data_IF_585463921205
#
_entry.id   IF_585463921205
#
_cell.length_a   1.000
_cell.length_b   1.000
_cell.length_c   1.000
_cell.angle_alpha   90.00
_cell.angle_beta   90.00
_cell.angle_gamma   90.00
#
_symmetry.space_group_name_H-M   'P 1'
#
loop_
_entity.id
_entity.type
_entity.pdbx_description
1 polymer ?
#
# COMPACT_ATOMS: atom_id res chain seq x y z
N UNK A 1 2.76 10.47 -8.88
CA UNK A 1 3.95 11.23 -7.72
C UNK A 1 4.46 12.22 -8.20
N UNK A 2 4.75 12.93 -7.80
CA UNK A 2 5.63 14.53 -8.10
C UNK A 2 6.80 14.21 -7.69
N UNK A 3 7.67 14.29 -9.30
CA UNK A 3 8.70 14.14 -9.50
C UNK A 3 10.00 15.12 -8.62
N UNK A 4 9.38 15.59 -7.90
CA UNK A 4 10.56 16.50 -6.61
C UNK A 4 10.90 15.72 -5.41
N UNK A 5 11.53 15.08 -5.74
CA UNK A 5 11.87 15.29 -4.12
C UNK A 5 12.45 15.83 -2.88
N UNK A 6 12.48 17.52 -3.26
CA UNK A 6 13.15 17.86 -2.46
C UNK A 6 13.02 19.43 -2.90
N UNK A 7 12.05 20.33 -1.92
CA UNK A 7 11.46 21.19 -2.51
C UNK A 7 11.59 22.67 -1.05
N UNK A 8 11.52 23.44 -1.70
CA UNK A 8 11.87 24.71 -0.38
C UNK A 8 10.88 24.69 0.68
N UNK A 9 11.18 25.35 1.77
CA UNK A 9 9.71 25.36 2.44
C UNK A 9 9.08 26.44 2.39
N UNK A 10 9.16 27.51 1.66
CA UNK A 10 8.11 28.88 1.46
C UNK A 10 7.07 28.35 0.24
N UNK A 11 7.50 27.16 -0.55
CA UNK A 11 6.89 26.07 -1.56
C UNK A 11 5.66 25.43 -0.47
N UNK A 12 6.08 25.07 0.23
CA UNK A 12 5.05 24.54 1.20
C UNK A 12 3.71 25.22 1.60
N UNK A 13 2.39 24.28 1.09
CA UNK A 13 1.26 24.72 1.62
C UNK A 13 0.71 24.99 1.08
N UNK A 14 -0.93 25.99 1.18
CA UNK A 14 -2.06 25.93 0.05
C UNK A 14 -1.66 26.72 -0.63
N UNK A 15 -0.62 27.80 -0.54
CA UNK A 15 -0.32 28.50 -2.05
C UNK A 15 0.22 27.48 -3.31
N UNK A 16 0.30 25.57 -3.53
CA UNK A 16 0.29 25.22 -4.46
C UNK A 16 -0.50 24.17 -3.82
N UNK A 17 -2.09 24.11 -4.20
CA UNK A 17 -3.46 22.84 -3.53
C UNK A 17 -3.08 21.58 -4.79
N UNK A 18 -2.06 21.91 -6.12
CA UNK A 18 -1.84 20.57 -6.38
C UNK A 18 -1.15 19.46 -5.49
N UNK A 19 0.09 20.13 -5.06
CA UNK A 19 0.96 19.27 -4.70
C UNK A 19 1.03 19.36 -3.10
N UNK A 20 -0.22 19.92 -2.08
CA UNK A 20 -0.40 20.04 -1.44
C UNK A 20 -2.01 20.26 -0.68
N UNK A 21 -2.69 19.38 -1.64
CA UNK A 21 -4.18 18.74 -1.26
C UNK A 21 -4.27 18.17 -0.23
N UNK A 22 -5.19 18.41 0.93
CA UNK A 22 -5.59 17.34 1.71
C UNK A 22 -5.38 16.24 1.56
N UNK A 23 -6.56 15.40 0.62
CA UNK A 23 -6.36 14.22 0.10
C UNK A 23 -4.83 13.23 0.22
N UNK A 24 -4.34 14.29 -1.04
CA UNK A 24 -2.49 13.92 -1.30
C UNK A 24 -1.47 14.00 -0.07
N UNK A 25 -1.41 14.81 1.24
CA UNK A 25 -1.15 14.79 2.36
C UNK A 25 -1.52 13.90 3.37
N UNK A 26 -2.58 13.62 3.59
CA UNK A 26 -3.50 12.48 4.52
C UNK A 26 -2.81 10.95 3.72
N UNK A 27 -2.69 10.88 2.45
CA UNK A 27 -2.40 9.68 2.00
C UNK A 27 -0.71 9.65 2.26
N UNK A 28 0.16 10.23 1.57
CA UNK A 28 1.58 10.42 2.08
C UNK A 28 1.82 10.19 3.34
N UNK A 29 1.82 11.22 4.54
CA UNK A 29 1.65 10.78 6.09
C UNK A 29 1.63 8.97 6.15
N UNK A 30 -0.45 8.83 5.96
CA UNK A 30 -0.60 7.39 6.30
C UNK A 30 0.72 5.95 5.37
N UNK A 31 1.14 6.91 4.39
CA UNK A 31 2.73 5.78 3.93
C UNK A 31 4.07 6.09 4.92
N UNK A 32 3.96 7.31 5.10
CA UNK A 32 5.42 7.64 6.00
C UNK A 32 4.97 6.92 7.73
N UNK A 33 4.07 6.09 7.88
CA UNK A 33 3.80 5.45 9.21
C UNK A 33 4.84 4.45 8.91
N UNK A 34 5.20 3.55 10.47
CA UNK A 34 6.55 3.06 10.82
C UNK A 34 5.65 1.41 10.37
N UNK A 35 4.59 1.59 9.07
CA UNK A 35 4.21 0.08 8.75
C UNK A 35 4.49 -0.13 7.40
N UNK A 36 5.22 0.52 6.88
CA UNK A 36 6.01 0.11 5.54
C UNK A 36 7.17 -0.26 5.55
N UNK A 37 7.63 -1.50 5.43
CA UNK A 37 8.82 -2.43 6.04
C UNK A 37 9.02 -1.99 3.93
N UNK A 38 10.68 -1.87 3.74
CA UNK A 38 11.17 -2.16 2.71
C UNK A 38 11.23 -3.65 2.33
N UNK A 39 10.79 -4.27 1.56
CA UNK A 39 10.83 -5.65 0.98
C UNK A 39 12.37 -5.65 -0.08
N UNK A 40 13.13 -6.28 -0.05
CA UNK A 40 14.86 -6.34 -0.58
C UNK A 40 14.85 -7.32 -1.27
N UNK A 41 14.16 -8.65 -1.04
CA UNK A 41 14.48 -10.50 -1.08
C UNK A 41 13.12 -11.11 -0.97
N UNK A 42 13.21 -12.12 -2.51
CA UNK A 42 12.55 -12.96 -2.16
C UNK A 42 11.86 -13.97 -1.37
N UNK A 43 13.09 -14.34 -0.36
CA UNK A 43 12.79 -14.81 1.17
C UNK A 43 12.04 -13.68 2.04
N UNK A 44 12.33 -12.24 2.16
CA UNK A 44 12.05 -11.70 3.08
C UNK A 44 10.13 -11.33 2.81
N UNK A 45 9.37 -11.60 1.24
CA UNK A 45 8.55 -11.35 0.59
C UNK A 45 7.37 -12.32 1.17
N UNK A 46 8.05 -14.02 1.09
CA UNK A 46 7.30 -15.02 1.10
C UNK A 46 7.37 -15.03 2.70
N UNK A 47 8.12 -14.76 3.54
CA UNK A 47 7.99 -14.79 4.81
C UNK A 47 6.85 -13.92 5.81
N UNK A 48 7.10 -12.76 4.85
CA UNK A 48 5.77 -11.73 5.11
C UNK A 48 4.68 -12.25 4.70
N UNK A 49 4.55 -12.91 3.49
CA UNK A 49 3.34 -13.16 3.40
C UNK A 49 2.55 -14.77 3.66
N UNK A 50 3.52 -15.54 4.10
CA UNK A 50 3.16 -16.67 5.26
C UNK A 50 2.88 -16.38 6.51
N UNK A 51 3.20 -14.86 7.50
CA UNK A 51 2.86 -14.79 8.57
C UNK A 51 1.61 -14.02 8.48
N UNK A 52 0.94 -13.44 7.31
CA UNK A 52 -0.19 -12.63 7.20
C UNK A 52 -1.22 -13.35 7.39
N UNK A 53 -2.32 -12.98 8.10
CA UNK A 53 -3.29 -13.50 8.68
C UNK A 53 -4.51 -13.64 7.35
N UNK A 54 -4.62 -15.23 7.52
CA UNK A 54 -5.98 -15.78 6.40
C UNK A 54 -4.74 -16.44 5.07
N UNK A 55 -3.36 -16.41 4.90
CA UNK A 55 -2.75 -17.02 4.72
C UNK A 55 -3.14 -18.77 4.37
N UNK A 56 -3.11 -19.31 3.73
CA UNK A 56 -3.16 -20.86 3.87
C UNK A 56 -2.02 -21.44 3.00
N UNK A 57 -1.08 -22.30 3.82
CA UNK A 57 0.12 -22.81 3.41
C UNK A 57 -0.13 -24.48 3.11
N UNK A 58 -0.16 -24.39 1.52
CA UNK A 58 -0.38 -25.92 0.62
C UNK A 58 0.65 -26.42 0.61
N UNK A 59 0.11 -27.50 0.25
CA UNK A 59 1.26 -28.80 0.83
C UNK A 59 2.14 -29.18 -0.75
N UNK A 60 1.61 -28.46 -1.89
CA UNK A 60 2.92 -28.04 -2.86
C UNK A 60 3.52 -27.39 -2.94
N UNK A 61 5.26 -27.61 -3.02
CA UNK A 61 6.74 -27.18 -3.13
C UNK A 61 6.41 -26.19 -4.32
N UNK A 62 7.10 -25.32 -4.39
CA UNK A 62 7.34 -24.11 -5.34
C UNK A 62 8.48 -25.11 -6.14
N UNK A 63 8.29 -24.98 -7.43
CA UNK A 63 9.47 -25.49 -8.50
C UNK A 63 10.43 -24.77 -8.80
N UNK A 64 11.98 -25.16 -8.54
CA UNK A 64 13.07 -24.52 -8.61
C UNK A 64 13.45 -23.25 -7.87
N UNK A 65 12.48 -23.24 -6.42
CA UNK A 65 12.51 -22.55 -5.21
C UNK A 65 13.62 -21.52 -5.48
N UNK A 66 15.05 -22.37 -5.52
CA UNK A 66 16.76 -21.56 -5.42
C UNK A 66 16.90 -20.88 -6.59
N UNK A 67 16.25 -20.52 -7.67
CA UNK A 67 16.21 -20.12 -8.72
C UNK A 67 15.39 -18.77 -8.69
N UNK A 68 14.38 -18.78 -8.06
CA UNK A 68 13.55 -17.77 -7.50
C UNK A 68 13.70 -16.38 -6.60
N UNK A 69 14.73 -17.30 -5.85
CA UNK A 69 15.73 -16.60 -4.57
C UNK A 69 15.27 -17.13 -3.43
N UNK A 70 14.21 -18.14 -3.33
CA UNK A 70 13.94 -18.54 -2.15
C UNK A 70 14.44 -19.95 -1.70
N UNK A 71 13.81 -20.32 -0.25
CA UNK A 71 14.40 -22.08 0.30
C UNK A 71 13.92 -22.91 -0.16
N UNK A 72 14.69 -23.70 -0.43
CA UNK A 72 14.42 -25.55 -0.90
C UNK A 72 13.22 -25.88 0.18
N UNK A 73 12.14 -25.65 -0.78
CA UNK A 73 10.88 -27.04 0.21
C UNK A 73 9.96 -25.86 0.56
N UNK A 74 10.32 -24.63 -0.22
CA UNK A 74 9.37 -23.39 -0.04
C UNK A 74 7.99 -24.19 -0.73
N UNK A 75 7.17 -23.97 0.10
CA UNK A 75 5.23 -24.60 -0.01
C UNK A 75 4.73 -22.92 -1.02
N UNK A 76 3.66 -23.38 -1.64
CA UNK A 76 2.99 -22.85 -2.24
C UNK A 76 1.95 -21.91 -1.37
N UNK A 77 1.54 -20.55 -1.48
CA UNK A 77 0.93 -19.87 -0.40
C UNK A 77 -0.44 -19.50 -1.05
N UNK A 78 -1.40 -20.34 -0.42
CA UNK A 78 -2.48 -19.42 -1.48
C UNK A 78 -3.37 -18.28 -0.33
N UNK A 79 -3.83 -17.34 -0.88
CA UNK A 79 -4.79 -16.29 -0.13
C UNK A 79 -5.65 -16.05 -0.24
N UNK A 80 -6.92 -16.25 -0.11
CA UNK A 80 -8.98 -16.29 -0.88
C UNK A 80 -8.86 -14.88 -0.65
N UNK A 81 -8.71 -14.11 -1.33
CA UNK A 81 -8.95 -12.75 -1.19
C UNK A 81 -10.61 -12.77 -1.57
N UNK A 82 -11.36 -11.42 -1.44
CA UNK A 82 -12.29 -11.40 -2.16
C UNK A 82 -12.27 -11.32 -3.30
N UNK A 83 -13.79 -10.53 -4.06
CA UNK A 83 -13.91 -10.88 -5.59
C UNK A 83 -13.55 -9.29 -6.30
N UNK A 84 -12.38 -8.68 -5.47
CA UNK A 84 -12.09 -7.64 -6.04
C UNK A 84 -10.51 -8.12 -6.11
N UNK A 85 -10.21 -8.65 -7.62
CA UNK A 85 -8.54 -8.98 -7.95
C UNK A 85 -8.05 -7.23 -8.51
N UNK A 86 -7.29 -6.74 -7.92
CA UNK A 86 -6.39 -5.85 -8.19
C UNK A 86 -7.44 -4.62 -8.17
N UNK A 87 -6.40 -3.73 -9.41
CA UNK A 87 -6.84 -2.04 -9.55
C UNK A 87 -7.76 -1.44 -11.08
N UNK A 88 -8.73 -1.72 -9.41
CA UNK A 88 -10.65 -1.76 -10.03
C UNK A 88 -10.37 -0.21 -10.94
N UNK A 89 -10.75 -0.35 -12.86
CA UNK A 89 -10.90 1.13 -13.22
C UNK A 89 -12.11 2.05 -12.78
N UNK A 90 -13.36 1.22 -12.66
CA UNK A 90 -14.68 1.51 -12.05
C UNK A 90 -14.24 2.43 -10.38
N UNK A 91 -13.42 1.96 -9.68
CA UNK A 91 -13.25 2.43 -8.45
C UNK A 91 -12.29 3.83 -8.55
N UNK A 92 -11.55 4.11 -9.46
CA UNK A 92 -10.67 5.52 -9.40
C UNK A 92 -11.86 6.64 -9.51
N UNK A 93 -11.41 7.50 -8.56
CA UNK A 93 -11.80 8.69 -8.50
C UNK A 93 -11.18 10.05 -9.06
N UNK A 94 -11.77 10.97 -9.91
CA UNK A 94 -10.49 11.97 -9.79
C UNK A 94 -11.33 12.97 -8.64
N UNK A 95 -10.44 13.92 -7.81
CA UNK A 95 -10.57 14.62 -6.80
C UNK A 95 -10.65 16.00 -6.93
N UNK A 96 -11.67 16.84 -7.22
CA UNK A 96 -11.92 17.93 -7.63
C UNK A 96 -12.44 19.20 -6.49
N UNK A 97 -12.46 20.24 -7.10
CA UNK A 97 -12.95 21.19 -5.43
C UNK A 97 -14.45 21.01 -5.04
N UNK A 98 -15.23 20.58 -5.60
CA UNK A 98 -16.55 19.78 -5.22
C UNK A 98 -16.55 18.60 -4.05
N UNK A 99 -15.27 18.27 -4.41
CA UNK A 99 -15.40 16.45 -3.85
C UNK A 99 -14.39 16.13 -2.97
N UNK A 100 -13.12 17.16 -2.36
CA UNK A 100 -12.03 17.42 -2.15
C UNK A 100 -11.94 17.00 -0.64
N UNK A 101 -13.45 17.63 0.01
CA UNK A 101 -13.59 17.88 1.24
C UNK A 101 -14.23 16.02 1.91
N UNK A 102 -14.89 15.97 1.13
CA UNK A 102 -16.02 14.46 1.26
C UNK A 102 -14.80 13.18 1.24
N UNK A 103 -13.74 13.07 -0.06
CA UNK A 103 -12.82 12.27 0.19
C UNK A 103 -11.56 12.50 1.66
N UNK A 104 -11.12 13.42 1.77
CA UNK A 104 -10.36 14.08 2.62
C UNK A 104 -10.85 13.49 3.97
N UNK A 105 -12.04 13.62 4.20
CA UNK A 105 -12.94 13.37 5.70
C UNK A 105 -12.82 11.69 5.82
N UNK A 106 -13.46 10.86 4.28
CA UNK A 106 -13.43 9.78 4.32
C UNK A 106 -11.98 8.88 4.64
N UNK A 107 -10.61 9.60 4.21
CA UNK A 107 -9.98 8.96 3.91
C UNK A 107 -8.95 9.20 5.86
N UNK A 108 -9.07 10.28 6.81
CA UNK A 108 -8.81 10.26 7.74
C UNK A 108 -9.72 9.69 8.66
N UNK A 109 -11.39 9.30 8.52
CA UNK A 109 -11.69 7.98 9.24
C UNK A 109 -11.13 6.54 8.73
N UNK A 110 -11.05 6.35 7.75
CA UNK A 110 -10.05 4.93 7.14
C UNK A 110 -8.93 4.88 8.24
N UNK A 111 -8.03 6.01 8.11
CA UNK A 111 -6.81 6.16 9.00
C UNK A 111 -6.98 6.21 10.15
N UNK A 112 -8.52 6.49 10.87
CA UNK A 112 -8.46 6.28 12.46
C UNK A 112 -8.80 4.62 12.62
N UNK A 113 -9.74 4.07 11.73
CA UNK A 113 -10.15 2.47 11.72
C UNK A 113 -9.13 1.74 11.55
N UNK A 114 -7.99 1.77 10.54
CA UNK A 114 -6.85 1.34 10.79
C UNK A 114 -5.61 1.35 11.41
N UNK A 115 -5.72 2.17 12.99
CA UNK A 115 -5.00 1.90 13.82
C UNK A 115 -5.14 0.43 14.83
N UNK A 116 -6.12 -0.03 14.71
CA UNK A 116 -6.61 -1.20 15.60
C UNK A 116 -6.25 -2.52 14.85
N UNK A 117 -5.66 -2.58 13.87
CA UNK A 117 -5.15 -4.22 12.48
C UNK A 117 -3.74 -3.84 12.57
#
# INVERSE_FOLDING_TARGET
MATKSNMPIQEIGSKNPVLFSKVRTTIETMFYRNNVIEVTSMKQAYELAKNTHGTIISDLEVANATELGLEEGTKVLIFNDGSITGRQARLRRLVDETNVESFASLLREVEFSSKDK
#
